data_IF_111668799912
#
_entry.id   IF_111668799912
#
_cell.length_a   1.000
_cell.length_b   1.000
_cell.length_c   1.000
_cell.angle_alpha   90.00
_cell.angle_beta   90.00
_cell.angle_gamma   90.00
#
_symmetry.space_group_name_H-M   'P 1'
#
loop_
_entity.id
_entity.type
_entity.pdbx_description
1 polymer ?
#
# COMPACT_ATOMS: atom_id res chain seq x y z
N UNK A 1 22.87 15.77 5.02
CA UNK A 1 22.64 14.61 4.25
C UNK A 1 22.27 14.53 2.80
N UNK A 2 22.77 13.36 2.29
CA UNK A 2 22.01 13.13 0.59
C UNK A 2 20.72 12.95 0.73
N UNK A 3 20.32 12.56 -0.22
CA UNK A 3 18.45 11.89 -0.34
C UNK A 3 18.99 10.53 0.33
N UNK A 4 19.84 9.73 -0.48
CA UNK A 4 20.09 8.23 -0.40
C UNK A 4 20.32 7.98 0.78
N UNK A 5 21.21 8.67 1.97
CA UNK A 5 21.27 8.73 2.69
C UNK A 5 20.32 8.75 3.58
N UNK A 6 19.37 9.95 3.37
CA UNK A 6 17.99 9.67 3.87
C UNK A 6 16.99 8.91 4.33
N UNK A 7 16.91 8.35 2.43
CA UNK A 7 16.38 6.93 1.84
C UNK A 7 16.82 5.67 2.62
N UNK A 8 18.06 5.38 3.05
CA UNK A 8 18.66 4.69 4.18
C UNK A 8 17.83 4.31 5.68
N UNK A 9 18.34 5.38 5.96
CA UNK A 9 17.77 6.04 7.22
C UNK A 9 16.03 5.71 7.26
N UNK A 10 15.33 5.97 6.58
CA UNK A 10 13.63 5.96 5.93
C UNK A 10 13.78 4.48 6.39
N UNK A 11 14.52 3.17 5.34
CA UNK A 11 14.24 2.24 5.37
C UNK A 11 14.28 1.30 6.53
N UNK A 12 15.74 1.77 7.29
CA UNK A 12 15.96 1.37 8.79
C UNK A 12 14.82 1.44 9.52
N UNK A 13 14.33 2.60 9.68
CA UNK A 13 13.14 3.31 10.80
C UNK A 13 11.86 2.61 10.27
N UNK A 14 11.58 2.22 9.17
CA UNK A 14 10.16 1.49 8.78
C UNK A 14 10.18 -0.28 9.42
N UNK A 15 11.64 -0.66 8.96
CA UNK A 15 11.33 -2.10 9.65
C UNK A 15 11.79 -1.78 10.89
N UNK A 16 12.43 -1.03 11.49
CA UNK A 16 11.96 -1.29 13.36
C UNK A 16 10.10 -0.93 14.02
N UNK A 17 9.64 -0.10 13.07
CA UNK A 17 8.37 0.29 13.11
C UNK A 17 7.64 -0.95 12.98
N UNK A 18 7.92 -1.66 11.71
CA UNK A 18 7.15 -3.34 11.55
C UNK A 18 7.48 -4.54 12.83
N UNK A 19 8.83 -4.36 13.67
CA UNK A 19 8.69 -5.00 14.56
C UNK A 19 8.30 -4.55 16.43
N UNK A 20 7.06 -3.12 16.02
CA UNK A 20 6.19 -3.10 17.19
C UNK A 20 4.80 -3.35 16.62
N UNK A 21 4.79 -3.57 14.94
CA UNK A 21 3.49 -3.85 14.24
C UNK A 21 3.56 -4.40 13.47
N UNK A 22 3.65 -5.46 13.95
CA UNK A 22 3.80 -6.84 13.07
C UNK A 22 2.72 -6.81 11.63
N UNK A 23 3.55 -6.95 9.98
CA UNK A 23 2.39 -6.14 8.78
C UNK A 23 2.72 -5.23 8.28
N UNK A 24 3.44 -4.08 9.69
CA UNK A 24 3.52 -2.79 8.36
C UNK A 24 4.43 -2.59 7.85
N UNK A 25 4.99 -3.61 7.08
CA UNK A 25 5.91 -4.15 6.15
C UNK A 25 5.48 -5.13 5.13
N UNK A 26 4.76 -5.00 4.10
CA UNK A 26 3.99 -6.24 3.55
C UNK A 26 5.27 -7.00 2.85
N UNK A 27 6.37 -6.40 2.05
CA UNK A 27 7.23 -7.05 1.11
C UNK A 27 8.48 -6.23 1.54
N UNK A 28 9.53 -6.70 1.54
CA UNK A 28 10.91 -6.66 2.18
C UNK A 28 11.91 -6.84 0.74
N UNK A 29 12.66 -6.28 -0.16
CA UNK A 29 13.54 -6.89 -1.07
C UNK A 29 14.78 -6.72 -0.93
N UNK A 30 15.04 -5.96 0.39
CA UNK A 30 16.68 -5.63 0.34
C UNK A 30 17.42 -6.38 1.39
N UNK A 31 18.62 -6.53 1.75
CA UNK A 31 19.52 -7.35 2.35
C UNK A 31 18.42 -7.80 3.82
N UNK A 32 18.21 -9.18 3.71
CA UNK A 32 17.53 -9.87 5.40
C UNK A 32 18.43 -9.41 6.45
N UNK A 33 19.61 -8.95 6.28
CA UNK A 33 19.81 -8.94 7.93
C UNK A 33 19.36 -7.79 8.21
N UNK A 34 19.49 -6.50 7.99
CA UNK A 34 18.52 -5.62 8.08
C UNK A 34 17.30 -5.51 8.86
N UNK A 35 16.51 -6.97 8.29
CA UNK A 35 15.23 -6.82 8.97
C UNK A 35 15.00 -7.68 10.18
N UNK A 36 16.42 -8.52 9.77
CA UNK A 36 17.02 -9.50 11.03
C UNK A 36 17.27 -8.09 12.45
N UNK A 37 18.25 -7.44 12.12
CA UNK A 37 18.53 -6.54 13.11
C UNK A 37 17.47 -5.45 13.61
N UNK A 38 16.76 -5.31 12.64
CA UNK A 38 15.77 -3.86 13.31
C UNK A 38 15.20 -4.63 14.38
N UNK A 39 14.37 -6.10 14.31
CA UNK A 39 13.74 -7.05 14.97
C UNK A 39 14.38 -7.69 16.61
N UNK A 40 15.79 -7.72 16.46
CA UNK A 40 16.58 -8.20 17.30
C UNK A 40 16.81 -7.05 18.52
N UNK A 41 17.01 -5.77 18.54
CA UNK A 41 16.96 -4.42 19.12
C UNK A 41 16.09 -3.53 18.64
N UNK A 42 15.06 -3.76 18.75
CA UNK A 42 13.71 -2.12 17.97
C UNK A 42 14.64 -1.28 18.85
N UNK A 43 14.85 -0.02 18.81
CA UNK A 43 14.55 1.04 18.86
C UNK A 43 12.77 1.38 19.95
N UNK A 44 13.30 2.33 20.99
CA UNK A 44 12.04 2.64 21.88
C UNK A 44 10.71 3.82 20.86
N UNK A 45 10.36 3.62 20.77
CA UNK A 45 8.45 4.29 19.86
C UNK A 45 9.06 5.58 19.44
N UNK A 46 9.54 6.04 21.00
CA UNK A 46 9.26 7.95 21.18
C UNK A 46 11.12 8.20 20.46
N UNK A 47 11.56 7.74 20.36
CA UNK A 47 13.14 7.61 19.59
C UNK A 47 12.93 7.52 17.98
N UNK A 48 11.77 6.46 17.53
CA UNK A 48 11.40 6.52 16.04
C UNK A 48 10.52 7.75 15.68
N UNK A 49 10.18 8.46 16.79
CA UNK A 49 9.00 9.52 16.41
C UNK A 49 10.15 10.70 15.82
N UNK A 50 10.68 11.20 17.14
CA UNK A 50 12.02 11.61 16.73
C UNK A 50 12.81 11.71 15.42
N UNK A 51 13.58 11.10 15.56
CA UNK A 51 14.22 10.40 14.30
C UNK A 51 13.19 10.67 13.25
N UNK A 52 12.14 10.32 12.59
CA UNK A 52 11.18 10.65 11.40
C UNK A 52 11.36 11.91 11.30
N UNK A 53 10.65 12.46 12.73
CA UNK A 53 10.76 14.22 12.45
C UNK A 53 11.87 15.00 12.12
N UNK A 54 13.07 14.46 12.31
CA UNK A 54 14.96 14.75 12.10
C UNK A 54 14.77 14.40 10.39
N UNK A 55 14.41 13.46 10.29
CA UNK A 55 14.66 12.58 8.61
C UNK A 55 13.57 13.89 7.73
N UNK A 56 11.95 14.07 8.09
CA UNK A 56 11.04 15.11 7.60
C UNK A 56 11.93 16.49 7.52
N UNK A 57 12.35 16.73 8.42
CA UNK A 57 13.62 18.78 8.64
C UNK A 57 14.60 17.99 7.45
N UNK A 58 15.17 17.62 7.60
CA UNK A 58 16.48 17.11 6.84
C UNK A 58 15.80 17.05 5.00
N UNK A 59 15.08 16.87 4.73
CA UNK A 59 13.97 16.64 3.23
C UNK A 59 13.55 17.71 3.55
N UNK A 60 12.90 18.38 4.22
CA UNK A 60 12.70 19.77 4.02
C UNK A 60 13.88 21.15 3.56
N UNK A 61 14.89 20.98 3.99
CA UNK A 61 15.91 21.40 3.39
C UNK A 61 16.61 20.84 2.77
N UNK A 62 16.63 19.75 1.99
CA UNK A 62 17.43 19.54 1.43
C UNK A 62 17.65 20.32 -0.29
N UNK A 63 18.68 20.56 -0.75
CA UNK A 63 18.28 21.75 -1.80
C UNK A 63 18.21 20.51 -3.19
N UNK A 64 17.54 21.37 -3.68
CA UNK A 64 17.15 20.36 -5.34
C UNK A 64 17.54 20.58 -5.96
N UNK A 65 19.05 19.90 -6.24
CA UNK A 65 19.67 20.21 -7.96
C UNK A 65 18.86 19.92 -9.11
N UNK A 66 17.92 19.05 -9.18
CA UNK A 66 17.09 19.36 -9.94
C UNK A 66 15.36 18.72 -9.60
N UNK A 67 14.79 18.86 -10.88
CA UNK A 67 13.41 18.83 -10.51
C UNK A 67 13.25 16.74 -10.16
N UNK A 68 13.77 16.35 -10.74
CA UNK A 68 13.80 14.70 -10.18
C UNK A 68 13.85 14.19 -8.97
N UNK A 69 15.43 14.57 -7.98
CA UNK A 69 15.90 15.01 -6.94
C UNK A 69 14.73 15.82 -6.00
N UNK A 70 13.88 17.01 -6.64
CA UNK A 70 12.89 18.03 -5.79
C UNK A 70 11.48 16.71 -6.13
N UNK A 71 11.40 15.98 -6.65
CA UNK A 71 9.96 15.00 -6.69
C UNK A 71 10.47 13.75 -5.86
N UNK A 72 11.69 13.53 -5.88
CA UNK A 72 12.05 11.96 -4.78
C UNK A 72 12.29 12.59 -3.58
N UNK A 73 12.08 13.67 -2.92
CA UNK A 73 12.46 14.68 -1.66
C UNK A 73 10.91 14.67 -1.45
N UNK A 74 9.80 14.82 -2.16
CA UNK A 74 8.55 15.28 -1.61
C UNK A 74 8.00 13.99 -1.27
N UNK A 75 8.35 13.24 -2.18
CA UNK A 75 7.47 11.60 -1.91
C UNK A 75 8.04 10.96 -1.04
N UNK A 76 9.40 11.12 -0.60
CA UNK A 76 9.99 10.58 0.50
C UNK A 76 9.43 11.17 1.74
N UNK A 77 9.04 12.35 1.93
CA UNK A 77 8.66 13.44 2.90
C UNK A 77 7.71 13.03 3.33
N UNK A 78 6.28 12.56 2.29
CA UNK A 78 5.30 11.96 2.44
C UNK A 78 5.33 10.68 3.41
N UNK A 79 6.07 9.99 2.90
CA UNK A 79 6.24 8.22 3.05
C UNK A 79 7.30 8.77 4.81
N UNK A 80 8.22 9.80 4.98
CA UNK A 80 8.33 9.63 6.55
C UNK A 80 7.11 9.91 7.43
N UNK A 81 6.72 11.07 6.76
CA UNK A 81 5.32 12.02 7.67
C UNK A 81 4.00 10.86 7.71
N UNK A 82 3.81 9.76 7.14
CA UNK A 82 3.24 8.79 7.28
C UNK A 82 3.55 7.62 8.12
N UNK A 83 4.97 7.01 8.74
CA UNK A 83 5.40 6.51 9.14
C UNK A 83 5.62 7.45 10.70
N UNK A 84 5.91 8.22 10.70
CA UNK A 84 5.68 8.96 11.85
C UNK A 84 4.05 9.31 12.31
N UNK A 85 3.32 9.23 11.93
CA UNK A 85 2.15 9.57 11.94
C UNK A 85 1.36 8.00 12.29
N UNK A 86 1.57 6.79 11.52
CA UNK A 86 1.81 5.58 12.06
C UNK A 86 1.93 5.25 13.58
N UNK A 87 3.30 5.57 13.93
CA UNK A 87 3.54 5.38 15.31
C UNK A 87 2.79 6.28 16.42
N UNK A 88 2.28 7.15 16.03
CA UNK A 88 1.14 7.73 16.78
C UNK A 88 -0.15 7.04 16.88
N UNK A 89 -0.49 6.32 15.74
CA UNK A 89 -1.99 5.11 16.20
C UNK A 89 -1.57 4.03 16.56
N UNK A 90 0.07 3.63 16.69
CA UNK A 90 0.43 2.28 17.66
C UNK A 90 0.62 2.92 18.97
N UNK A 91 0.31 4.08 19.32
CA UNK A 91 0.37 4.50 20.77
C UNK A 91 -1.35 5.46 21.19
N UNK A 92 -2.13 4.68 20.28
CA UNK A 92 -3.65 4.92 20.51
C UNK A 92 -4.27 5.86 19.94
N UNK A 93 -3.30 7.17 18.92
CA UNK A 93 -3.99 8.06 18.01
C UNK A 93 -4.82 7.60 17.23
N UNK A 94 -5.94 8.25 17.24
CA UNK A 94 -7.12 8.20 16.60
C UNK A 94 -7.61 9.37 15.59
N UNK A 95 -7.73 9.39 14.54
CA UNK A 95 -8.53 10.87 13.81
C UNK A 95 -9.35 10.33 12.82
N UNK A 96 -10.38 11.19 12.35
CA UNK A 96 -11.50 10.95 10.92
C UNK A 96 -10.79 10.63 10.27
N UNK A 97 -11.92 9.39 9.33
CA UNK A 97 -11.43 8.71 8.17
C UNK A 97 -10.69 9.75 6.88
N UNK A 98 -10.98 10.43 6.77
CA UNK A 98 -10.26 11.34 5.79
C UNK A 98 -9.05 12.21 6.50
N UNK A 99 -8.93 12.59 7.22
CA UNK A 99 -7.81 12.98 7.99
C UNK A 99 -6.59 12.06 8.33
N UNK A 100 -7.02 10.67 8.58
CA UNK A 100 -6.18 9.60 8.50
C UNK A 100 -5.52 8.74 7.25
N UNK A 101 -6.54 9.16 6.40
CA UNK A 101 -6.02 8.90 4.32
C UNK A 101 -5.01 9.64 4.05
N UNK A 102 -5.66 11.05 4.42
CA UNK A 102 -4.21 12.37 4.45
C UNK A 102 -2.85 12.03 4.88
N UNK A 103 -3.00 11.70 6.33
CA UNK A 103 -1.54 11.10 6.89
C UNK A 103 -0.82 10.27 6.59
N UNK A 104 -1.54 9.38 6.26
CA UNK A 104 -0.96 7.58 5.79
C UNK A 104 -0.44 7.58 4.16
N UNK A 105 -1.38 8.47 3.57
CA UNK A 105 -1.37 8.31 1.70
C UNK A 105 -1.29 9.56 0.98
N UNK A 106 -1.12 10.94 1.76
CA UNK A 106 -1.09 11.89 1.19
C UNK A 106 -2.29 12.74 0.27
N UNK A 107 -3.27 11.98 0.42
CA UNK A 107 -4.34 12.17 -0.37
C UNK A 107 -5.56 11.77 0.30
N UNK A 108 -6.38 13.22 0.56
CA UNK A 108 -7.67 13.44 1.13
C UNK A 108 -8.92 12.64 -0.44
N UNK A 109 -9.92 11.65 0.60
CA UNK A 109 -10.70 11.19 -0.28
C UNK A 109 -12.00 12.72 0.23
N UNK A 110 -12.63 12.46 -0.70
CA UNK A 110 -13.82 13.08 -1.06
C UNK A 110 -14.54 12.10 -0.93
N UNK A 111 -15.62 12.07 0.36
CA UNK A 111 -16.85 11.35 0.18
C UNK A 111 -18.19 11.93 -0.41
N UNK A 112 -18.64 10.63 -0.88
CA UNK A 112 -19.94 11.19 -1.58
C UNK A 112 -20.97 10.44 -0.38
N UNK A 113 -21.81 11.17 -0.31
CA UNK A 113 -23.33 10.75 0.28
C UNK A 113 -23.62 9.39 -0.17
N UNK A 114 -24.12 8.13 0.70
CA UNK A 114 -24.70 7.08 0.89
C UNK A 114 -25.32 7.20 -0.85
N UNK A 115 -26.02 7.48 -0.94
CA UNK A 115 -27.03 7.42 -2.29
C UNK A 115 -26.67 7.56 -3.49
N UNK A 116 -25.13 8.60 -3.21
CA UNK A 116 -24.70 8.66 -4.78
C UNK A 116 -24.74 6.83 -5.47
N UNK A 117 -24.45 6.16 -4.44
CA UNK A 117 -24.28 4.33 -4.42
C UNK A 117 -25.18 3.56 -4.88
N UNK A 118 -26.67 4.33 -4.68
CA UNK A 118 -28.16 3.61 -5.07
C UNK A 118 -28.03 2.89 -6.55
N UNK A 119 -27.41 3.59 -7.78
CA UNK A 119 -28.22 3.79 -8.92
C UNK A 119 -27.26 2.10 -9.13
N UNK A 120 -25.98 2.14 -8.61
CA UNK A 120 -25.25 1.42 -9.00
C UNK A 120 -25.62 -0.12 -8.29
N UNK A 121 -26.23 -0.16 -7.00
CA UNK A 121 -26.34 -1.00 -6.23
C UNK A 121 -27.50 -1.65 -6.96
N UNK A 122 -28.59 -0.69 -7.02
CA UNK A 122 -29.55 -1.16 -8.06
C UNK A 122 -29.60 -2.10 -9.16
N UNK A 123 -28.75 -1.96 -10.02
CA UNK A 123 -28.25 -2.83 -11.36
C UNK A 123 -27.10 -3.81 -10.72
N UNK A 124 -26.73 -3.88 -9.44
CA UNK A 124 -26.32 -5.01 -9.59
C UNK A 124 -27.46 -5.74 -8.78
N UNK A 125 -28.36 -5.05 -8.04
CA UNK A 125 -29.27 -6.23 -7.44
C UNK A 125 -30.01 -6.95 -8.80
N UNK A 126 -30.06 -6.33 -9.84
CA UNK A 126 -31.27 -6.78 -10.77
C UNK A 126 -30.78 -7.78 -11.31
N UNK A 127 -28.97 -7.69 -11.85
CA UNK A 127 -27.72 -8.49 -12.36
C UNK A 127 -28.08 -10.60 -11.45
N UNK A 128 -27.68 -9.71 -10.07
CA UNK A 128 -27.44 -10.86 -8.88
C UNK A 128 -29.06 -11.27 -8.35
N UNK A 129 -30.29 -11.35 -9.46
CA UNK A 129 -31.68 -11.65 -8.72
C UNK A 129 -31.96 -12.97 -7.86
N UNK A 130 -32.52 -13.28 -6.31
CA UNK A 130 -32.75 -13.74 -5.87
C UNK A 130 -33.08 -13.40 -4.78
N UNK A 131 -33.46 -14.23 -3.54
CA UNK A 131 -33.71 -13.81 -2.11
C UNK A 131 -32.48 -13.72 -1.04
N UNK A 132 -32.62 -13.02 -0.03
CA UNK A 132 -31.69 -12.27 1.13
C UNK A 132 -31.33 -10.90 0.62
N UNK A 133 -30.19 -10.74 1.14
CA UNK A 133 -29.58 -9.04 1.24
C UNK A 133 -28.62 -9.20 0.36
N UNK A 134 -28.67 -7.95 -0.51
CA UNK A 134 -27.76 -8.16 -1.65
C UNK A 134 -26.03 -7.96 -1.59
N UNK A 135 -25.47 -7.50 -0.08
CA UNK A 135 -24.41 -8.56 0.23
C UNK A 135 -24.05 -10.25 0.07
N UNK A 136 -24.99 -10.69 0.43
CA UNK A 136 -24.77 -12.24 0.98
C UNK A 136 -25.21 -12.86 -0.45
N UNK A 137 -25.98 -12.81 -1.40
CA UNK A 137 -26.07 -13.12 -3.28
C UNK A 137 -24.64 -12.75 -3.85
N UNK A 138 -24.27 -11.53 -3.42
CA UNK A 138 -23.25 -11.16 -4.05
C UNK A 138 -22.14 -12.35 -3.66
N UNK A 139 -21.98 -12.54 -2.43
CA UNK A 139 -20.95 -13.33 -2.00
C UNK A 139 -21.15 -15.02 -2.56
N UNK A 140 -22.37 -15.68 -2.72
CA UNK A 140 -23.14 -16.61 -3.22
C UNK A 140 -22.70 -16.89 -4.87
N UNK A 141 -22.59 -15.86 -5.32
CA UNK A 141 -22.88 -15.23 -6.99
C UNK A 141 -21.15 -15.77 -6.98
N UNK A 142 -20.04 -15.08 -6.03
CA UNK A 142 -18.87 -14.78 -6.24
C UNK A 142 -18.29 -16.47 -5.75
N UNK A 143 -18.60 -16.60 -4.77
CA UNK A 143 -18.41 -18.49 -4.23
C UNK A 143 -18.16 -19.19 -5.63
N UNK A 144 -19.33 -19.41 -6.87
CA UNK A 144 -19.20 -19.67 -7.72
C UNK A 144 -18.27 -20.15 -8.76
N UNK A 145 -17.45 -19.10 -8.88
CA UNK A 145 -15.78 -18.45 -9.35
C UNK A 145 -14.83 -18.90 -8.55
N UNK A 146 -15.14 -19.69 -7.17
CA UNK A 146 -14.05 -19.68 -6.52
C UNK A 146 -12.77 -21.02 -6.93
N UNK A 147 -11.73 -20.94 -7.35
CA UNK A 147 -10.83 -21.91 -7.44
C UNK A 147 -10.12 -22.47 -6.75
N UNK A 148 -10.13 -23.81 -6.29
CA UNK A 148 -9.69 -24.34 -5.78
C UNK A 148 -8.09 -24.47 -5.52
N UNK A 149 -7.24 -24.22 -3.87
CA UNK A 149 -5.30 -23.89 -4.28
C UNK A 149 -5.06 -25.01 -5.14
N UNK A 150 -5.24 -26.16 -5.16
CA UNK A 150 -4.62 -27.07 -6.06
C UNK A 150 -4.83 -26.32 -7.67
N UNK A 151 -5.69 -25.80 -8.12
CA UNK A 151 -6.10 -25.64 -9.31
C UNK A 151 -5.71 -23.99 -9.71
N UNK A 152 -5.45 -23.39 -8.79
CA UNK A 152 -4.72 -21.88 -9.12
C UNK A 152 -4.05 -21.65 -10.24
N UNK A 153 -2.48 -22.76 -9.89
CA UNK A 153 -1.76 -22.69 -11.06
C UNK A 153 -2.15 -23.19 -12.47
N UNK A 154 -2.84 -24.02 -12.94
CA UNK A 154 -3.31 -24.29 -14.13
C UNK A 154 -4.49 -23.39 -14.54
N UNK A 155 -5.12 -23.05 -13.48
CA UNK A 155 -5.99 -21.88 -14.23
C UNK A 155 -5.23 -20.72 -14.93
N UNK A 156 -4.45 -20.09 -13.48
CA UNK A 156 -3.63 -18.98 -13.93
C UNK A 156 -2.68 -19.22 -15.37
N UNK A 157 -2.04 -20.27 -15.55
CA UNK A 157 -1.30 -20.68 -16.57
C UNK A 157 -2.07 -20.29 -17.85
N UNK A 158 -3.41 -21.46 -17.89
CA UNK A 158 -4.08 -21.19 -19.16
C UNK A 158 -4.55 -19.78 -19.31
N UNK A 159 -4.96 -19.08 -18.17
CA UNK A 159 -5.48 -17.30 -18.59
C UNK A 159 -3.98 -16.50 -19.21
N UNK A 160 -2.76 -16.76 -18.57
CA UNK A 160 -1.37 -16.13 -18.92
C UNK A 160 -1.32 -16.67 -20.44
N UNK A 161 -1.26 -17.56 -21.24
CA UNK A 161 -1.37 -18.09 -22.43
C UNK A 161 -2.38 -17.83 -23.49
N UNK A 162 -3.75 -17.82 -23.11
CA UNK A 162 -4.90 -16.85 -23.55
C UNK A 162 -4.65 -15.39 -23.77
N UNK A 163 -4.39 -14.65 -22.71
CA UNK A 163 -3.77 -13.28 -22.84
C UNK A 163 -2.84 -12.61 -23.12
N UNK A 164 -1.20 -13.48 -23.84
CA UNK A 164 -0.58 -13.89 -24.60
C UNK A 164 -0.86 -13.85 -25.90
N UNK A 165 -1.86 -14.96 -26.44
CA UNK A 165 -1.92 -15.46 -27.61
C UNK A 165 -3.23 -13.95 -28.03
N UNK A 166 -3.72 -13.35 -27.41
CA UNK A 166 -4.64 -12.27 -27.74
C UNK A 166 -3.68 -11.13 -28.26
N UNK A 167 -3.29 -10.87 -27.19
CA UNK A 167 -1.77 -9.61 -27.30
C UNK A 167 -1.37 -9.92 -28.36
N UNK A 168 -0.73 -10.96 -28.66
CA UNK A 168 0.42 -11.33 -30.09
C UNK A 168 -0.53 -10.92 -31.29
N UNK A 169 -1.93 -11.02 -30.98
CA UNK A 169 -2.37 -10.78 -32.21
C UNK A 169 -2.44 -9.31 -32.64
N UNK A 170 -2.07 -8.40 -31.69
CA UNK A 170 -2.24 -7.18 -32.02
C UNK A 170 -1.18 -6.23 -31.91
N UNK A 171 -0.38 -6.89 -31.05
CA UNK A 171 1.37 -6.27 -30.15
C UNK A 171 2.44 -7.30 -31.12
N UNK A 172 3.62 -6.73 -31.13
CA UNK A 172 4.77 -7.47 -31.13
C UNK A 172 5.59 -7.19 -30.61
N UNK A 173 6.14 -8.43 -29.27
CA UNK A 173 5.99 -8.31 -28.31
C UNK A 173 7.45 -9.25 -28.56
N UNK A 174 8.50 -9.02 -27.98
CA UNK A 174 10.04 -10.00 -27.68
C UNK A 174 9.72 -10.85 -26.96
N UNK A 175 10.34 -12.00 -27.34
CA UNK A 175 9.87 -13.53 -27.14
C UNK A 175 9.89 -14.19 -25.93
N UNK A 176 10.21 -13.33 -24.77
CA UNK A 176 10.64 -12.94 -23.44
C UNK A 176 9.22 -12.64 -22.49
N UNK A 177 8.17 -12.13 -23.10
CA UNK A 177 7.21 -10.93 -22.94
C UNK A 177 5.53 -11.79 -23.30
#
# INVERSE_FOLDING_TARGET
MTIDEIARAYVALVLEIDAHESGYVDAYFGPAEWRAAARANPRERQQLKTDADTLAAALRHLPASDADTASRARALLARVASARFRLDMIDGKRVKFADEAERLFALRPKLKPLSSYDAALNRIDRLIAGEGSLPARVESFRANYSVPPQRVRAVLDAAIAECRSRTRAHLQLPDNE
#
